data_IF_946743566834
#
_entry.id   IF_946743566834
#
_cell.length_a   1.000
_cell.length_b   1.000
_cell.length_c   1.000
_cell.angle_alpha   90.00
_cell.angle_beta   90.00
_cell.angle_gamma   90.00
#
_symmetry.space_group_name_H-M   'P 1'
#
loop_
_entity.id
_entity.type
_entity.pdbx_description
1 polymer ?
#
# COMPACT_ATOMS: atom_id res chain seq x y z
N UNK A 1 -37.99 -70.86 -6.18
CA UNK A 1 -39.07 -69.99 -5.96
C UNK A 1 -39.81 -69.72 -5.36
N UNK A 2 -39.30 -70.23 -4.12
CA UNK A 2 -40.37 -70.01 -2.95
C UNK A 2 -40.10 -68.79 -2.03
N UNK A 3 -38.65 -68.48 -1.78
CA UNK A 3 -37.50 -67.74 -1.30
C UNK A 3 -38.10 -65.98 -1.73
N UNK A 4 -38.70 -65.97 -3.05
CA UNK A 4 -38.94 -64.46 -3.74
C UNK A 4 -40.01 -63.62 -3.95
N UNK A 5 -40.89 -64.19 -3.40
CA UNK A 5 -42.30 -64.18 -3.39
C UNK A 5 -42.57 -63.44 -1.63
N UNK A 6 -41.32 -64.00 -1.10
CA UNK A 6 -41.69 -63.11 0.57
C UNK A 6 -41.15 -62.07 1.05
N UNK A 7 -40.03 -62.14 0.10
CA UNK A 7 -39.32 -60.50 0.06
C UNK A 7 -40.27 -59.15 -0.52
N UNK A 8 -40.68 -59.64 -1.71
CA UNK A 8 -42.11 -59.15 -1.80
C UNK A 8 -43.01 -57.92 -1.26
N UNK A 9 -43.30 -59.16 -0.54
CA UNK A 9 -44.67 -58.89 0.49
C UNK A 9 -43.62 -57.52 1.53
N UNK A 10 -42.77 -58.10 2.03
CA UNK A 10 -42.35 -56.94 2.93
C UNK A 10 -41.96 -56.28 2.30
N UNK A 11 -41.54 -55.87 1.25
CA UNK A 11 -41.42 -54.43 0.60
C UNK A 11 -42.70 -53.72 0.41
N UNK A 12 -43.62 -54.07 -0.03
CA UNK A 12 -45.33 -54.07 -0.28
C UNK A 12 -45.92 -53.47 1.24
N UNK A 13 -45.53 -54.02 2.27
CA UNK A 13 -46.06 -53.61 3.32
C UNK A 13 -45.49 -52.56 3.97
N UNK A 14 -43.65 -52.32 3.80
CA UNK A 14 -42.94 -51.44 4.34
C UNK A 14 -43.89 -50.24 3.21
N UNK A 15 -43.54 -50.18 1.90
CA UNK A 15 -44.11 -49.16 1.16
C UNK A 15 -45.59 -49.01 1.62
N UNK A 16 -46.52 -49.53 2.08
CA UNK A 16 -48.08 -48.99 2.56
C UNK A 16 -47.77 -48.58 3.93
N UNK A 17 -46.91 -48.59 4.85
CA UNK A 17 -46.60 -48.30 6.15
C UNK A 17 -45.99 -46.92 5.98
N UNK A 18 -44.81 -46.74 5.34
CA UNK A 18 -44.37 -45.37 4.57
C UNK A 18 -45.15 -44.50 4.31
N UNK A 19 -46.10 -44.74 3.57
CA UNK A 19 -47.07 -43.94 2.86
C UNK A 19 -48.49 -43.21 3.65
N UNK A 20 -48.76 -44.13 4.89
CA UNK A 20 -49.51 -43.67 5.76
C UNK A 20 -48.64 -42.89 6.91
N UNK A 21 -47.79 -42.54 6.88
CA UNK A 21 -46.55 -41.64 8.06
C UNK A 21 -46.70 -40.29 7.20
N UNK A 22 -46.78 -40.22 5.88
CA UNK A 22 -46.49 -38.79 4.89
C UNK A 22 -48.25 -38.40 5.11
N UNK A 23 -48.99 -38.54 5.80
CA UNK A 23 -50.45 -38.22 5.53
C UNK A 23 -50.85 -37.45 6.78
N UNK A 24 -50.38 -37.78 8.00
CA UNK A 24 -50.46 -37.37 8.95
C UNK A 24 -49.68 -36.16 10.04
N UNK A 25 -49.46 -35.00 8.89
CA UNK A 25 -48.30 -34.11 9.86
C UNK A 25 -49.27 -32.81 9.14
N UNK A 26 -50.12 -32.73 8.30
CA UNK A 26 -50.81 -31.56 7.89
C UNK A 26 -51.91 -30.62 8.67
N UNK A 27 -52.98 -31.47 9.39
CA UNK A 27 -53.87 -30.97 10.34
C UNK A 27 -53.47 -30.40 11.45
N UNK A 28 -52.19 -30.70 11.91
CA UNK A 28 -51.33 -30.28 13.63
C UNK A 28 -50.55 -28.97 12.95
N UNK A 29 -50.11 -28.70 11.31
CA UNK A 29 -49.46 -27.52 11.25
C UNK A 29 -50.20 -25.96 11.47
N UNK A 30 -51.34 -26.50 11.13
CA UNK A 30 -52.22 -25.47 10.66
C UNK A 30 -53.09 -24.98 12.04
N UNK A 31 -52.87 -25.79 12.92
CA UNK A 31 -53.84 -25.48 14.53
C UNK A 31 -53.27 -24.21 14.99
N UNK A 32 -51.17 -24.08 15.17
CA UNK A 32 -50.55 -23.24 15.55
C UNK A 32 -50.04 -22.35 14.89
N UNK A 33 -50.10 -22.28 13.62
CA UNK A 33 -50.17 -20.57 13.10
C UNK A 33 -50.97 -19.89 13.09
N UNK A 34 -49.87 -18.53 13.43
CA UNK A 34 -50.32 -17.22 14.12
C UNK A 34 -50.89 -16.36 12.81
N UNK A 35 -52.17 -15.31 13.10
CA UNK A 35 -53.06 -15.19 11.99
C UNK A 35 -51.88 -13.99 11.58
N UNK A 36 -52.11 -13.74 10.27
CA UNK A 36 -51.40 -12.79 9.54
C UNK A 36 -51.16 -11.34 10.67
N UNK A 37 -50.08 -11.31 10.47
CA UNK A 37 -49.74 -10.04 11.16
C UNK A 37 -48.68 -9.44 10.04
N UNK A 38 -48.33 -8.01 10.55
CA UNK A 38 -47.61 -7.31 9.68
C UNK A 38 -46.32 -6.05 10.29
N UNK A 39 -45.16 -6.09 9.91
CA UNK A 39 -44.18 -5.40 10.62
C UNK A 39 -43.14 -5.03 9.99
N UNK A 40 -42.84 -3.64 10.70
CA UNK A 40 -41.29 -3.28 9.59
C UNK A 40 -40.21 -4.22 10.15
N UNK A 41 -39.11 -4.80 9.24
CA UNK A 41 -38.14 -5.89 9.48
C UNK A 41 -37.19 -4.97 10.49
N UNK A 42 -36.78 -3.36 10.25
CA UNK A 42 -35.87 -2.82 10.98
C UNK A 42 -36.83 -1.96 11.84
N UNK A 43 -36.67 -1.89 13.29
CA UNK A 43 -37.35 -0.59 14.10
C UNK A 43 -36.38 -0.06 14.87
N UNK A 44 -36.84 1.31 15.89
CA UNK A 44 -36.06 2.04 16.34
C UNK A 44 -35.09 2.87 16.18
N UNK A 45 -34.24 3.52 16.30
CA UNK A 45 -33.37 4.34 15.63
C UNK A 45 -32.16 3.18 14.47
N UNK A 46 -32.83 3.88 13.43
CA UNK A 46 -31.45 3.47 12.59
C UNK A 46 -30.77 4.00 11.29
N UNK A 47 -30.03 4.55 11.32
CA UNK A 47 -28.68 4.54 10.70
C UNK A 47 -28.97 4.35 9.22
N UNK A 48 -28.79 5.65 8.03
CA UNK A 48 -29.44 5.10 6.82
C UNK A 48 -27.59 6.20 6.15
N UNK A 49 -27.10 5.31 5.62
CA UNK A 49 -25.49 5.92 4.56
C UNK A 49 -26.16 6.10 3.53
N UNK A 50 -26.19 7.81 3.07
CA UNK A 50 -26.76 7.93 1.94
C UNK A 50 -25.08 8.81 1.31
N UNK A 51 -25.32 8.03 0.43
CA UNK A 51 -24.02 8.45 -0.80
C UNK A 51 -24.46 9.82 -1.43
N UNK A 52 -23.70 10.91 -1.50
CA UNK A 52 -23.58 12.31 -2.15
C UNK A 52 -23.15 11.75 -3.14
N UNK A 53 -24.12 11.18 -4.14
CA UNK A 53 -24.04 10.74 -5.81
C UNK A 53 -25.44 10.91 -6.08
N UNK A 54 -25.90 11.72 -6.43
CA UNK A 54 -27.55 11.84 -7.38
C UNK A 54 -28.34 11.41 -6.35
N UNK A 55 -29.62 11.28 -6.65
CA UNK A 55 -30.76 10.78 -5.42
C UNK A 55 -30.45 9.32 -5.56
N UNK A 56 -30.69 9.41 -3.59
CA UNK A 56 -30.43 7.72 -2.65
C UNK A 56 -31.46 7.44 -2.28
N UNK A 57 -31.88 6.12 -2.76
CA UNK A 57 -33.09 5.47 -2.61
C UNK A 57 -32.61 4.45 -1.09
N UNK A 58 -33.56 4.84 -0.29
CA UNK A 58 -33.28 3.95 1.18
C UNK A 58 -34.35 2.85 0.73
N UNK A 59 -34.29 1.40 0.95
CA UNK A 59 -35.45 0.59 1.31
C UNK A 59 -35.72 0.13 2.73
N UNK A 60 -37.07 0.15 3.09
CA UNK A 60 -37.63 -0.08 4.37
C UNK A 60 -38.51 -0.87 3.85
N UNK A 61 -38.24 -2.52 4.50
CA UNK A 61 -39.34 -3.73 4.13
C UNK A 61 -40.29 -3.77 5.15
N UNK A 62 -41.52 -3.93 4.81
CA UNK A 62 -42.46 -4.65 5.55
C UNK A 62 -42.16 -6.23 5.56
N UNK A 63 -42.97 -6.55 6.08
CA UNK A 63 -42.99 -8.18 6.33
C UNK A 63 -44.38 -8.47 6.53
N UNK A 64 -45.02 -9.44 5.55
CA UNK A 64 -46.12 -10.24 6.60
C UNK A 64 -45.89 -11.17 6.68
N UNK A 65 -46.08 -11.78 8.03
CA UNK A 65 -46.37 -12.91 8.32
C UNK A 65 -47.52 -13.64 9.11
N UNK A 66 -47.68 -14.97 8.81
CA UNK A 66 -48.57 -16.08 9.07
C UNK A 66 -49.30 -16.76 8.51
N UNK A 67 -50.42 -17.07 8.24
CA UNK A 67 -50.90 -17.91 7.77
C UNK A 67 -51.67 -17.51 6.16
N UNK A 68 -51.02 -16.67 5.75
CA UNK A 68 -51.04 -16.22 4.23
C UNK A 68 -52.40 -16.23 3.30
N UNK A 69 -53.34 -15.71 4.73
CA UNK A 69 -54.52 -16.00 3.97
C UNK A 69 -55.44 -14.56 3.65
N UNK A 70 -54.75 -13.77 3.98
CA UNK A 70 -55.27 -12.40 3.78
C UNK A 70 -54.54 -11.38 2.99
N UNK A 71 -54.94 -10.79 2.17
CA UNK A 71 -54.68 -9.56 1.81
C UNK A 71 -54.31 -8.35 2.07
N UNK A 72 -53.59 -7.94 2.32
CA UNK A 72 -53.12 -6.15 3.03
C UNK A 72 -53.07 -4.82 2.51
N UNK A 73 -53.43 -4.12 2.82
CA UNK A 73 -52.82 -2.44 2.50
C UNK A 73 -52.32 -1.99 3.65
N UNK A 74 -50.89 -1.58 3.38
CA UNK A 74 -50.58 -0.80 4.72
C UNK A 74 -49.95 0.79 4.10
N UNK A 75 -49.90 1.85 5.00
CA UNK A 75 -49.24 3.01 4.82
C UNK A 75 -48.33 3.14 5.73
N UNK A 76 -47.48 4.04 5.11
CA UNK A 76 -46.03 4.64 5.75
C UNK A 76 -46.77 6.44 6.48
N UNK A 77 -46.74 6.52 7.35
CA UNK A 77 -46.70 7.92 7.72
C UNK A 77 -45.96 8.83 8.50
N UNK A 78 -45.41 9.89 8.22
CA UNK A 78 -44.37 10.93 9.33
C UNK A 78 -45.43 10.95 10.27
N UNK A 79 -44.35 10.64 11.44
CA UNK A 79 -45.12 10.75 13.37
C UNK A 79 -44.20 10.86 14.03
N UNK A 80 -44.56 12.62 14.02
CA UNK A 80 -43.57 13.43 14.89
C UNK A 80 -43.90 13.10 16.66
N UNK A 81 -44.92 12.24 16.51
CA UNK A 81 -44.93 11.56 18.58
C UNK A 81 -44.36 10.14 18.45
N UNK A 82 -43.77 9.74 17.24
CA UNK A 82 -42.40 8.84 17.65
C UNK A 82 -41.07 9.20 17.88
N UNK A 83 -40.98 10.71 16.90
CA UNK A 83 -39.74 11.65 17.52
C UNK A 83 -39.98 11.96 18.75
N UNK A 84 -40.61 12.55 18.93
CA UNK A 84 -41.10 13.07 20.66
C UNK A 84 -41.09 12.15 21.95
N UNK A 85 -41.53 11.08 21.97
CA UNK A 85 -41.12 9.93 22.43
C UNK A 85 -39.94 9.23 22.78
N UNK A 86 -39.01 9.15 21.58
CA UNK A 86 -37.83 8.38 21.41
C UNK A 86 -36.78 10.08 21.93
N UNK A 87 -37.08 11.09 21.79
CA UNK A 87 -36.47 11.86 22.40
C UNK A 87 -36.32 12.30 23.81
N UNK A 88 -37.71 11.75 25.07
CA UNK A 88 -37.98 12.14 26.03
C UNK A 88 -37.08 10.40 26.62
N UNK A 89 -37.69 9.41 25.92
CA UNK A 89 -37.39 8.14 26.46
C UNK A 89 -35.16 7.89 26.42
N UNK A 90 -34.92 8.76 25.92
CA UNK A 90 -33.36 8.68 25.51
C UNK A 90 -32.62 9.94 25.59
N UNK A 91 -33.16 11.41 25.92
CA UNK A 91 -32.37 12.49 26.73
C UNK A 91 -31.84 12.75 25.39
N UNK A 92 -32.39 12.55 23.92
CA UNK A 92 -32.02 12.97 22.55
C UNK A 92 -32.45 13.92 22.37
N UNK A 93 -32.11 15.01 21.57
CA UNK A 93 -32.51 16.48 20.84
C UNK A 93 -32.39 16.35 19.38
N UNK A 94 -32.84 15.02 19.09
CA UNK A 94 -33.67 15.17 17.15
C UNK A 94 -34.20 16.06 16.87
N UNK A 95 -34.45 16.70 15.46
CA UNK A 95 -34.80 17.78 15.11
C UNK A 95 -35.97 16.50 14.09
N UNK A 96 -36.98 17.25 13.64
CA UNK A 96 -37.99 16.41 12.18
C UNK A 96 -37.10 16.96 11.28
N UNK A 97 -36.70 16.19 10.17
CA UNK A 97 -36.00 16.14 8.75
C UNK A 97 -37.15 17.27 7.99
N UNK A 98 -36.79 18.63 7.38
CA UNK A 98 -37.54 18.71 6.37
C UNK A 98 -37.43 18.14 5.70
N UNK A 99 -38.86 18.16 4.78
CA UNK A 99 -39.86 17.77 3.40
C UNK A 99 -38.61 18.17 2.26
N UNK A 100 -37.95 18.74 2.49
CA UNK A 100 -36.92 18.52 1.26
C UNK A 100 -35.97 18.01 1.02
N UNK A 101 -35.75 17.45 2.28
CA UNK A 101 -34.67 16.28 2.38
C UNK A 101 -34.93 15.12 1.60
N UNK A 102 -36.41 14.65 1.37
CA UNK A 102 -36.73 12.87 1.20
C UNK A 102 -38.18 13.58 0.15
N UNK A 103 -38.03 12.29 -0.17
CA UNK A 103 -39.46 12.22 -1.02
C UNK A 103 -40.01 10.61 -0.88
N UNK A 104 -40.80 10.09 -0.35
CA UNK A 104 -41.57 8.64 -0.32
C UNK A 104 -42.10 8.54 -1.76
N UNK A 105 -41.79 7.59 -2.20
CA UNK A 105 -42.17 7.53 -4.09
C UNK A 105 -43.27 6.65 -3.98
N UNK A 106 -43.95 5.57 -2.84
CA UNK A 106 -45.20 5.35 -2.98
C UNK A 106 -44.98 5.32 -1.41
N UNK A 107 -46.33 5.96 -0.81
CA UNK A 107 -46.79 6.27 0.54
C UNK A 107 -48.00 4.76 0.84
N UNK A 108 -47.82 4.30 0.06
CA UNK A 108 -48.81 2.84 0.06
C UNK A 108 -48.70 1.38 0.11
N UNK A 109 -48.61 0.44 0.71
CA UNK A 109 -48.57 -0.80 0.00
C UNK A 109 -49.56 -1.73 -0.14
N UNK A 110 -49.35 -2.82 -1.15
CA UNK A 110 -50.74 -3.28 -1.24
C UNK A 110 -49.90 -5.34 -1.43
N UNK A 111 -50.29 -5.81 -0.69
CA UNK A 111 -50.19 -7.48 0.24
C UNK A 111 -50.89 -7.99 -0.88
N UNK A 112 -50.59 -8.85 -1.39
CA UNK A 112 -51.84 -10.27 -1.91
C UNK A 112 -51.70 -10.88 -0.46
N UNK A 113 -52.15 -12.35 -1.03
CA UNK A 113 -52.20 -13.15 0.32
C UNK A 113 -51.21 -13.98 0.26
N UNK A 114 -50.23 -14.31 -0.81
CA UNK A 114 -49.14 -14.83 -1.20
C UNK A 114 -48.19 -13.79 -0.95
N UNK A 115 -47.90 -12.42 -0.76
CA UNK A 115 -47.12 -11.91 -0.64
C UNK A 115 -46.60 -11.69 1.02
N UNK A 116 -45.41 -11.99 0.91
CA UNK A 116 -44.81 -12.17 2.64
C UNK A 116 -43.85 -10.67 2.99
N UNK A 117 -43.22 -10.10 1.54
CA UNK A 117 -42.54 -8.88 2.11
C UNK A 117 -42.72 -8.12 0.57
N UNK A 118 -42.43 -6.38 0.72
CA UNK A 118 -42.91 -5.52 0.11
C UNK A 118 -41.94 -4.59 1.21
N UNK A 119 -41.42 -3.48 -0.02
CA UNK A 119 -40.20 -2.55 0.84
C UNK A 119 -40.96 -0.55 0.37
N UNK A 120 -40.99 -0.27 1.22
CA UNK A 120 -41.35 1.38 0.69
C UNK A 120 -40.15 1.72 0.59
N UNK A 121 -39.96 2.77 -0.54
CA UNK A 121 -39.11 3.38 -1.19
C UNK A 121 -39.02 4.75 -1.07
N UNK A 122 -37.47 5.24 0.11
CA UNK A 122 -37.34 6.83 0.46
C UNK A 122 -36.15 7.32 -0.40
N UNK A 123 -36.53 8.16 -0.63
CA UNK A 123 -35.51 8.45 -1.88
C UNK A 123 -35.20 9.67 -1.00
N UNK A 124 -33.85 9.86 -0.38
CA UNK A 124 -33.09 10.82 0.33
C UNK A 124 -32.29 11.78 -1.14
N UNK A 125 -32.33 13.05 -1.00
CA UNK A 125 -31.72 14.51 -1.05
C UNK A 125 -30.36 14.65 -0.55
N UNK A 126 -29.17 14.16 -0.92
CA UNK A 126 -27.71 14.43 0.00
C UNK A 126 -27.40 15.97 -0.30
N UNK A 127 -27.75 16.37 -1.40
CA UNK A 127 -26.85 18.23 -1.33
C UNK A 127 -28.07 18.55 -0.24
N UNK A 128 -29.35 18.74 -0.09
CA UNK A 128 -30.06 19.15 1.01
C UNK A 128 -29.99 18.79 2.41
N UNK A 129 -29.49 17.19 2.68
CA UNK A 129 -28.95 16.71 3.86
C UNK A 129 -27.72 17.47 4.34
N UNK A 130 -26.60 17.81 3.17
CA UNK A 130 -25.45 18.42 3.43
C UNK A 130 -25.64 19.64 3.89
N UNK A 131 -26.39 20.45 3.49
CA UNK A 131 -26.52 21.81 3.88
C UNK A 131 -27.51 21.79 4.92
N UNK A 132 -28.39 20.90 5.61
CA UNK A 132 -28.73 20.82 7.22
C UNK A 132 -27.79 20.88 7.88
N UNK A 133 -26.83 19.80 7.65
CA UNK A 133 -25.63 19.21 8.61
C UNK A 133 -24.93 20.62 9.01
N UNK A 134 -24.83 21.91 8.20
CA UNK A 134 -24.00 23.10 8.84
C UNK A 134 -24.47 23.50 9.91
N UNK A 135 -25.84 23.65 10.67
CA UNK A 135 -26.01 23.90 11.71
C UNK A 135 -25.68 23.62 13.23
N UNK A 136 -25.13 22.15 13.59
CA UNK A 136 -24.62 21.40 14.23
C UNK A 136 -26.44 20.62 14.80
N UNK A 137 -27.25 20.77 14.15
CA UNK A 137 -28.46 19.85 14.65
C UNK A 137 -28.32 18.30 13.80
N UNK A 138 -28.87 17.26 14.26
CA UNK A 138 -29.24 16.16 14.01
C UNK A 138 -30.85 15.87 14.13
N UNK A 139 -31.10 15.66 12.46
CA UNK A 139 -31.98 15.31 12.19
C UNK A 139 -32.78 14.13 11.63
N UNK A 140 -33.75 13.35 11.89
CA UNK A 140 -34.11 12.12 11.87
C UNK A 140 -35.59 12.18 11.09
N UNK A 141 -35.98 11.41 10.41
CA UNK A 141 -37.24 10.85 9.61
C UNK A 141 -37.89 9.72 10.34
N UNK A 142 -38.99 10.32 11.44
CA UNK A 142 -39.97 9.29 12.25
C UNK A 142 -40.91 9.04 11.04
N UNK A 143 -41.34 7.41 11.30
CA UNK A 143 -42.44 7.18 10.66
C UNK A 143 -43.32 5.93 11.96
N UNK A 144 -44.63 6.09 11.55
CA UNK A 144 -45.67 4.92 11.88
C UNK A 144 -45.70 4.35 10.96
N UNK A 145 -46.02 2.45 10.66
CA UNK A 145 -47.06 2.00 9.89
C UNK A 145 -48.19 1.76 10.41
N UNK A 146 -49.06 2.34 9.66
CA UNK A 146 -50.68 1.95 9.78
C UNK A 146 -51.18 0.93 8.68
N UNK A 147 -52.31 0.25 9.07
CA UNK A 147 -53.17 -0.46 8.11
C UNK A 147 -54.82 0.12 8.46
N UNK A 148 -55.68 -0.09 7.23
CA UNK A 148 -56.81 -0.08 7.58
C UNK A 148 -57.41 -1.14 7.63
N UNK A 149 -56.98 -2.06 7.41
CA UNK A 149 -57.44 -3.50 6.97
C UNK A 149 -57.28 -3.73 8.85
N UNK A 150 -58.91 -4.50 8.92
CA UNK A 150 -59.36 -5.04 10.21
C UNK A 150 -59.32 -6.24 11.01
N UNK A 151 -58.45 -7.28 9.48
CA UNK A 151 -58.32 -9.04 9.78
C UNK A 151 -56.93 -8.91 9.78
N UNK A 152 -56.27 -8.12 9.56
CA UNK A 152 -54.45 -8.01 9.71
C UNK A 152 -54.09 -6.67 10.68
N UNK A 153 -53.44 -7.51 11.79
CA UNK A 153 -53.17 -6.46 12.84
C UNK A 153 -51.30 -6.37 12.91
N UNK A 154 -50.91 -5.46 13.18
CA UNK A 154 -49.82 -4.88 13.48
C UNK A 154 -49.11 -4.98 13.94
N UNK A 155 -47.86 -6.23 14.30
CA UNK A 155 -47.62 -6.89 15.50
C UNK A 155 -46.35 -5.90 16.01
N UNK A 156 -46.83 -5.44 17.64
CA UNK A 156 -45.81 -4.84 18.90
C UNK A 156 -45.72 -3.41 18.08
N UNK A 157 -45.82 -2.60 18.93
CA UNK A 157 -46.04 -1.12 19.16
C UNK A 157 -44.57 -0.58 18.59
N UNK A 158 -43.20 -1.25 18.80
CA UNK A 158 -42.33 -1.19 18.86
C UNK A 158 -41.71 -1.64 17.03
N UNK A 159 -42.51 -2.71 16.83
CA UNK A 159 -42.09 -2.83 15.06
C UNK A 159 -43.23 -2.15 14.04
N UNK A 160 -44.18 -1.15 14.53
CA UNK A 160 -44.44 -0.56 14.27
C UNK A 160 -43.79 0.97 13.54
N UNK A 161 -43.12 1.36 13.88
CA UNK A 161 -42.41 2.61 14.32
C UNK A 161 -40.89 2.75 14.42
N UNK A 162 -40.35 3.41 13.51
CA UNK A 162 -38.89 3.80 13.33
C UNK A 162 -38.53 4.56 12.81
N UNK A 163 -37.18 5.43 13.49
CA UNK A 163 -36.38 6.95 13.10
C UNK A 163 -35.21 6.30 11.78
N UNK A 164 -35.29 7.20 10.84
CA UNK A 164 -34.08 7.44 10.31
C UNK A 164 -33.55 7.97 10.14
N UNK A 165 -31.97 7.91 10.77
CA UNK A 165 -31.27 8.83 10.63
C UNK A 165 -30.48 8.84 9.27
N UNK A 166 -30.36 10.01 8.46
CA UNK A 166 -29.20 9.49 7.13
C UNK A 166 -28.24 10.08 7.83
N UNK A 167 -27.09 9.44 7.37
CA UNK A 167 -25.63 10.56 7.10
C UNK A 167 -25.40 10.21 5.91
N UNK A 168 -24.51 11.65 5.46
CA UNK A 168 -24.33 11.45 4.03
C UNK A 168 -22.86 11.61 3.61
N UNK A 169 -22.51 10.06 3.46
CA UNK A 169 -21.34 10.01 2.93
C UNK A 169 -20.38 10.33 1.44
N UNK A 170 -19.64 10.89 1.53
CA UNK A 170 -19.10 11.25 0.14
C UNK A 170 -18.33 9.57 -0.60
N UNK A 171 -18.58 9.93 -1.64
CA UNK A 171 -17.94 8.35 -2.03
C UNK A 171 -16.89 8.48 -3.22
N UNK A 172 -15.46 8.05 -2.83
CA UNK A 172 -14.63 8.65 -3.13
C UNK A 172 -13.62 7.44 -3.88
N UNK A 173 -12.90 7.56 -4.94
CA UNK A 173 -11.85 6.66 -5.77
C UNK A 173 -10.48 7.42 -5.27
N UNK A 174 -9.56 6.31 -4.96
CA UNK A 174 -8.49 6.38 -4.58
C UNK A 174 -7.62 5.47 -4.51
N UNK A 175 -6.27 5.85 -4.37
CA UNK A 175 -4.55 5.02 -4.16
C UNK A 175 -4.53 4.54 -2.68
N UNK A 176 -4.80 3.04 -2.38
CA UNK A 176 -4.51 2.60 -1.36
C UNK A 176 -3.26 2.80 -0.52
N UNK A 177 -2.40 3.01 -1.11
CA UNK A 177 -0.94 3.91 -0.80
C UNK A 177 -0.97 4.98 -1.35
N UNK A 178 -1.33 6.51 -0.82
CA UNK A 178 -1.11 7.84 -1.07
C UNK A 178 0.34 7.97 -0.49
N UNK A 179 0.84 9.22 -1.10
CA UNK A 179 2.32 9.42 -1.02
C UNK A 179 3.16 8.73 -1.92
N UNK A 180 4.36 8.37 -1.09
CA UNK A 180 5.53 7.68 -1.96
C UNK A 180 5.12 6.34 -1.28
N UNK A 181 5.39 5.27 -2.06
CA UNK A 181 5.01 3.68 -1.72
C UNK A 181 6.46 3.37 -1.32
N UNK A 182 6.22 2.99 -0.24
CA UNK A 182 7.44 2.63 1.18
C UNK A 182 7.87 1.20 1.51
N UNK A 183 7.23 -0.23 0.76
CA UNK A 183 7.47 -1.57 0.98
C UNK A 183 8.54 -1.49 0.01
N UNK A 184 9.57 -1.50 1.20
CA UNK A 184 10.55 -2.17 1.72
C UNK A 184 12.02 -2.18 0.28
N UNK A 185 11.58 -2.09 -0.63
CA UNK A 185 12.47 -2.26 -1.65
C UNK A 185 12.41 -1.28 -2.66
N UNK A 186 13.09 -0.73 -3.80
CA UNK A 186 13.41 0.28 -4.40
C UNK A 186 13.02 -0.56 -5.51
N UNK A 187 12.31 -0.67 -6.16
CA UNK A 187 12.10 -1.32 -7.88
C UNK A 187 13.48 -1.08 -8.27
N UNK A 188 14.48 -1.79 -8.53
CA UNK A 188 15.48 -1.83 -9.26
C UNK A 188 15.48 -2.46 -10.32
N UNK A 189 16.05 -1.50 -11.40
CA UNK A 189 16.20 -2.58 -12.80
C UNK A 189 17.73 -2.89 -13.05
N UNK A 190 17.93 -4.00 -13.45
CA UNK A 190 19.24 -4.32 -13.85
C UNK A 190 19.66 -4.49 -14.84
N UNK A 191 20.53 -3.96 -15.63
CA UNK A 191 21.15 -3.94 -16.54
C UNK A 191 21.70 -5.12 -17.44
N UNK A 192 21.50 -6.05 -16.79
CA UNK A 192 22.22 -7.73 -17.53
C UNK A 192 20.93 -8.28 -18.11
N UNK A 193 19.58 -8.02 -18.28
CA UNK A 193 18.13 -8.65 -18.59
C UNK A 193 17.51 -7.53 -19.41
N UNK A 194 17.00 -8.25 -20.43
CA UNK A 194 15.49 -7.40 -21.07
C UNK A 194 14.55 -7.63 -19.79
N UNK A 195 14.64 -7.59 -18.60
CA UNK A 195 13.76 -7.76 -17.94
C UNK A 195 12.79 -6.65 -17.99
N UNK A 196 11.58 -6.84 -18.35
CA UNK A 196 10.31 -6.05 -17.95
C UNK A 196 9.92 -5.96 -16.46
N UNK A 197 9.84 -5.11 -16.00
CA UNK A 197 9.21 -4.72 -14.64
C UNK A 197 7.97 -4.53 -14.49
N UNK A 198 7.11 -4.87 -13.71
CA UNK A 198 5.44 -4.18 -14.24
C UNK A 198 5.34 -3.72 -12.39
N UNK A 199 4.87 -2.48 -12.18
CA UNK A 199 4.39 -2.44 -10.99
C UNK A 199 2.89 -2.59 -10.94
N UNK A 200 2.15 -2.49 -9.91
CA UNK A 200 0.85 -3.04 -9.78
C UNK A 200 0.04 -1.41 -8.42
N UNK A 201 -0.28 -0.61 -8.96
CA UNK A 201 -0.63 0.35 -8.37
C UNK A 201 -1.90 -0.04 -7.59
N UNK A 202 -2.37 -0.16 -6.30
CA UNK A 202 -3.79 -0.43 -6.23
C UNK A 202 -4.81 0.58 -5.86
N UNK A 203 -6.02 0.97 -7.10
CA UNK A 203 -6.82 1.80 -7.19
C UNK A 203 -7.89 1.33 -5.82
N UNK A 204 -8.65 1.72 -5.09
CA UNK A 204 -9.90 1.50 -4.67
C UNK A 204 -11.42 2.72 -4.32
N UNK A 205 -11.80 1.95 -3.69
CA UNK A 205 -13.44 2.59 -3.17
C UNK A 205 -13.35 2.74 -1.49
N UNK A 206 -13.77 4.19 -1.17
CA UNK A 206 -14.29 3.79 0.42
C UNK A 206 -15.53 3.00 1.17
N UNK A 207 -16.37 2.50 0.09
CA UNK A 207 -18.08 1.95 -0.35
C UNK A 207 -18.18 0.78 -0.97
N UNK A 208 -19.52 0.07 -0.94
CA UNK A 208 -19.71 -0.71 -1.62
C UNK A 208 -19.74 -0.60 -3.12
N UNK A 209 -19.14 -1.10 -3.91
CA UNK A 209 -19.41 -0.75 -5.60
C UNK A 209 -20.62 -1.80 -6.44
N UNK A 210 -21.42 -0.81 -6.86
CA UNK A 210 -21.93 -1.52 -7.74
C UNK A 210 -22.72 -1.21 -9.18
N UNK A 211 -21.22 -0.55 -9.55
CA UNK A 211 -21.17 -0.16 -11.11
C UNK A 211 -19.77 -0.59 -11.42
N UNK A 212 -19.35 -0.17 -12.74
CA UNK A 212 -18.26 -0.08 -13.27
C UNK A 212 -17.67 1.25 -13.72
N UNK A 213 -16.61 1.33 -12.89
CA UNK A 213 -15.91 2.98 -12.97
C UNK A 213 -14.85 2.65 -13.52
N UNK A 214 -14.56 3.71 -14.66
CA UNK A 214 -13.83 4.11 -15.33
C UNK A 214 -13.06 5.57 -14.60
N UNK A 215 -11.87 5.43 -14.70
CA UNK A 215 -10.82 6.58 -13.98
C UNK A 215 -9.67 7.08 -15.35
N UNK A 216 -8.90 8.18 -15.00
CA UNK A 216 -7.76 8.60 -15.61
C UNK A 216 -6.66 9.07 -14.93
N UNK A 217 -5.66 8.24 -15.11
CA UNK A 217 -3.86 8.52 -14.55
C UNK A 217 -3.39 9.55 -15.26
N UNK A 218 -3.24 10.47 -15.01
CA UNK A 218 -1.41 10.73 -14.80
C UNK A 218 -0.17 10.81 -14.35
N UNK A 219 1.00 11.38 -14.87
CA UNK A 219 2.23 11.10 -14.22
C UNK A 219 2.17 12.63 -14.13
N UNK A 220 2.42 13.56 -12.78
CA UNK A 220 2.13 14.53 -12.54
C UNK A 220 3.43 14.99 -11.92
N UNK A 221 4.71 15.68 -12.43
CA UNK A 221 6.13 16.36 -12.37
C UNK A 221 5.57 17.12 -11.12
N UNK A 222 4.74 17.95 -10.87
CA UNK A 222 4.32 18.98 -9.74
C UNK A 222 4.22 18.32 -8.24
N UNK A 223 3.75 17.06 -8.45
CA UNK A 223 3.75 15.74 -7.14
C UNK A 223 4.78 15.97 -7.05
N UNK A 224 5.91 15.56 -7.76
CA UNK A 224 6.93 14.59 -7.11
C UNK A 224 8.09 16.61 -6.95
N UNK A 225 8.03 17.17 -7.53
CA UNK A 225 8.44 18.14 -7.17
C UNK A 225 8.09 19.00 -5.49
N UNK A 226 6.56 18.51 -5.47
CA UNK A 226 6.28 19.13 -3.61
C UNK A 226 6.92 18.13 -3.11
N UNK A 227 6.82 16.62 -3.60
CA UNK A 227 7.00 15.83 -2.20
C UNK A 227 8.80 15.69 -2.13
N UNK A 228 9.69 16.08 -3.05
CA UNK A 228 11.53 16.25 -3.45
C UNK A 228 11.43 17.68 -1.89
N UNK A 229 10.61 18.60 -2.58
CA UNK A 229 10.75 20.24 -1.58
C UNK A 229 10.49 19.65 0.34
N UNK A 230 9.66 18.71 0.01
CA UNK A 230 9.53 18.64 1.70
C UNK A 230 10.40 17.48 2.23
N UNK A 231 11.50 17.08 1.68
CA UNK A 231 12.31 16.09 2.10
C UNK A 231 13.35 16.70 3.25
N UNK A 232 13.45 16.15 4.07
CA UNK A 232 15.06 16.80 5.15
C UNK A 232 16.53 17.06 4.25
N UNK A 233 17.12 17.91 4.80
CA UNK A 233 18.26 18.30 4.30
C UNK A 233 19.35 17.54 4.35
N UNK A 234 19.95 16.78 3.04
CA UNK A 234 20.50 15.48 3.16
C UNK A 234 19.78 14.09 2.49
N UNK A 235 18.33 14.13 2.55
CA UNK A 235 17.82 13.00 2.38
C UNK A 235 17.71 12.84 0.48
N UNK A 236 17.19 11.59 -0.20
CA UNK A 236 17.57 11.53 -1.06
C UNK A 236 16.44 11.96 -1.82
N UNK A 237 16.62 13.13 -2.78
CA UNK A 237 15.84 13.45 -4.33
C UNK A 237 15.61 12.29 -5.26
N UNK A 238 14.52 12.34 -5.69
CA UNK A 238 14.27 11.47 -7.11
C UNK A 238 14.51 12.43 -8.10
N UNK A 239 14.31 11.82 -9.70
CA UNK A 239 14.13 12.76 -10.95
C UNK A 239 12.75 12.14 -11.43
N UNK A 240 11.86 12.74 -12.34
CA UNK A 240 10.74 12.02 -12.94
C UNK A 240 11.81 11.17 -14.18
N UNK A 241 10.96 9.84 -13.99
CA UNK A 241 11.01 8.88 -14.74
C UNK A 241 11.36 9.47 -16.14
N UNK A 242 12.27 9.21 -17.54
CA UNK A 242 11.85 9.20 -18.99
C UNK A 242 10.49 9.30 -19.28
N UNK A 243 10.26 10.07 -20.34
CA UNK A 243 9.43 9.75 -21.20
C UNK A 243 9.55 8.47 -21.92
N UNK A 244 8.44 7.41 -21.99
CA UNK A 244 9.09 6.40 -22.99
C UNK A 244 10.04 5.05 -21.81
N UNK A 245 10.07 5.38 -20.73
CA UNK A 245 10.62 4.31 -19.51
C UNK A 245 9.28 3.63 -18.66
N UNK A 246 7.68 4.49 -19.16
CA UNK A 246 6.88 3.52 -18.77
C UNK A 246 5.84 3.29 -19.55
N UNK A 247 5.37 2.37 -19.60
CA UNK A 247 3.65 2.04 -20.38
C UNK A 247 2.63 1.97 -19.27
N UNK A 248 1.55 2.55 -19.35
CA UNK A 248 0.47 2.31 -18.43
C UNK A 248 -0.54 1.53 -19.56
N UNK A 249 -1.00 1.08 -18.74
CA UNK A 249 -2.04 -0.16 -19.93
C UNK A 249 -3.41 0.14 -19.07
N UNK A 250 -3.82 1.36 -20.25
CA UNK A 250 -4.85 1.93 -19.79
C UNK A 250 -6.53 1.11 -19.88
N UNK A 251 -6.28 0.36 -20.17
CA UNK A 251 -7.62 -0.81 -20.35
C UNK A 251 -7.58 -1.58 -18.84
N UNK A 252 -6.38 -0.80 -17.83
CA UNK A 252 -6.36 -1.93 -16.65
C UNK A 252 -7.26 -0.30 -15.71
N UNK A 253 -7.06 0.84 -16.23
CA UNK A 253 -7.89 2.00 -15.57
C UNK A 253 -9.52 2.11 -15.19
N UNK A 254 -9.98 0.92 -14.74
CA UNK A 254 -11.17 0.63 -14.81
C UNK A 254 -11.32 -0.14 -13.33
N UNK A 255 -12.62 0.02 -12.45
CA UNK A 255 -12.73 -0.74 -11.07
C UNK A 255 -13.82 -1.58 -11.68
N UNK A 256 -14.33 -3.03 -11.85
CA UNK A 256 -15.75 -3.42 -11.57
C UNK A 256 -16.29 -3.70 -10.61
N UNK A 257 -17.75 -3.46 -11.65
CA UNK A 257 -18.77 -3.92 -10.61
C UNK A 257 -18.52 -4.50 -9.53
N UNK A 258 -19.14 -4.79 -8.29
CA UNK A 258 -18.68 -5.72 -7.47
C UNK A 258 -17.75 -5.56 -6.81
N UNK A 259 -16.62 -5.14 -6.60
CA UNK A 259 -14.77 -5.19 -6.48
C UNK A 259 -14.63 -3.60 -5.83
N UNK A 260 -14.22 -3.81 -4.52
CA UNK A 260 -13.46 -2.78 -3.40
C UNK A 260 -12.70 -2.13 -3.99
N UNK A 261 -11.69 -3.04 -4.76
CA UNK A 261 -10.48 -2.73 -5.58
C UNK A 261 -10.10 -3.19 -6.99
N UNK A 262 -9.19 -3.06 -8.12
CA UNK A 262 -8.29 -2.85 -8.72
C UNK A 262 -6.86 -2.58 -8.73
N UNK A 263 -6.33 -3.49 -9.76
CA UNK A 263 -4.47 -2.87 -9.92
C UNK A 263 -4.50 -2.15 -11.11
N UNK A 264 -4.00 -1.22 -11.36
CA UNK A 264 -3.67 -1.00 -12.32
C UNK A 264 -2.26 -1.23 -13.04
N UNK A 265 -2.37 -1.52 -14.25
CA UNK A 265 -0.66 -2.16 -15.04
C UNK A 265 0.03 -1.08 -15.46
N UNK A 266 0.86 -0.96 -14.92
CA UNK A 266 2.15 -0.28 -15.63
C UNK A 266 3.31 -1.18 -15.73
N UNK A 267 3.91 -0.70 -16.89
CA UNK A 267 4.83 -2.05 -17.30
C UNK A 267 6.68 -0.58 -17.30
N UNK A 268 7.45 -0.96 -17.20
CA UNK A 268 9.00 -0.28 -17.08
C UNK A 268 9.59 -0.46 -17.84
N UNK A 269 10.35 -0.12 -18.85
CA UNK A 269 11.09 -0.52 -19.65
C UNK A 269 12.52 0.05 -19.75
N UNK A 270 13.81 -0.73 -19.19
CA UNK A 270 14.86 -0.53 -19.07
C UNK A 270 15.65 0.14 -20.16
N UNK A 271 15.79 -0.10 -21.62
CA UNK A 271 15.91 0.50 -22.61
C UNK A 271 16.02 2.05 -22.58
N UNK A 272 14.78 2.49 -21.86
CA UNK A 272 14.70 3.99 -22.07
C UNK A 272 15.61 4.80 -21.17
N UNK A 273 16.50 3.91 -20.45
CA UNK A 273 17.36 4.26 -19.34
C UNK A 273 19.12 4.04 -20.11
N UNK A 274 18.75 3.61 -21.43
CA UNK A 274 20.53 3.26 -22.01
C UNK A 274 20.41 4.62 -22.77
N UNK A 275 21.74 5.29 -22.65
CA UNK A 275 22.68 6.41 -23.43
C UNK A 275 22.85 5.58 -24.77
N UNK A 276 23.99 4.60 -24.73
CA UNK A 276 24.45 4.24 -25.60
C UNK A 276 24.82 3.16 -25.19
N UNK A 277 25.51 2.18 -25.69
CA UNK A 277 26.13 0.77 -25.77
C UNK A 277 26.39 0.32 -24.51
N UNK A 278 27.38 1.38 -24.12
CA UNK A 278 28.24 1.31 -22.20
C UNK A 278 27.93 2.21 -21.53
N UNK A 279 26.26 3.15 -21.68
CA UNK A 279 26.24 4.18 -20.62
C UNK A 279 24.96 4.03 -20.28
N UNK A 280 24.65 4.48 -18.92
CA UNK A 280 23.02 3.98 -18.75
C UNK A 280 23.11 5.53 -18.19
N UNK A 281 21.82 6.14 -17.77
CA UNK A 281 21.25 6.82 -16.96
C UNK A 281 20.91 6.71 -15.71
N UNK A 282 22.16 6.17 -14.60
CA UNK A 282 21.83 5.21 -13.26
C UNK A 282 21.56 6.71 -12.47
N UNK A 283 20.68 5.83 -11.30
CA UNK A 283 20.32 6.81 -10.08
C UNK A 283 19.10 6.51 -9.80
N UNK A 284 18.22 7.47 -9.08
CA UNK A 284 17.28 7.41 -8.71
C UNK A 284 15.90 8.13 -8.78
N UNK A 285 14.76 7.48 -9.65
CA UNK A 285 13.77 7.85 -9.93
C UNK A 285 12.22 7.30 -9.67
N UNK A 286 11.41 8.74 -10.13
CA UNK A 286 10.45 8.06 -9.22
C UNK A 286 9.15 8.35 -10.30
N UNK A 287 8.15 7.75 -10.40
CA UNK A 287 6.66 7.58 -11.33
C UNK A 287 5.75 8.29 -10.42
N UNK A 288 5.14 9.59 -9.96
CA UNK A 288 4.19 10.16 -9.34
C UNK A 288 2.97 9.69 -10.62
N UNK A 289 2.20 9.21 -9.72
CA UNK A 289 1.11 9.13 -10.22
C UNK A 289 -0.20 9.91 -9.99
N UNK A 290 -1.39 10.63 -10.70
CA UNK A 290 -2.50 11.28 -9.90
C UNK A 290 -3.67 10.47 -10.59
N UNK A 291 -4.60 10.43 -10.12
CA UNK A 291 -6.11 10.29 -10.81
C UNK A 291 -6.73 11.76 -10.88
N UNK A 292 -6.69 12.19 -12.00
CA UNK A 292 -7.51 13.28 -12.79
C UNK A 292 -9.14 12.89 -13.27
N UNK A 293 -9.13 12.07 -12.88
CA UNK A 293 -10.96 11.72 -13.63
C UNK A 293 -11.32 10.77 -13.25
N UNK A 294 -12.78 10.52 -12.85
CA UNK A 294 -13.74 9.03 -12.80
C UNK A 294 -14.88 9.46 -13.22
N UNK A 295 -15.41 8.56 -13.65
CA UNK A 295 -16.68 8.67 -14.50
C UNK A 295 -18.09 8.38 -13.31
N UNK A 296 -17.71 7.77 -12.28
CA UNK A 296 -18.77 8.10 -11.07
C UNK A 296 -18.34 8.74 -9.90
N UNK A 297 -18.86 9.30 -9.08
CA UNK A 297 -18.19 9.96 -7.86
C UNK A 297 -17.33 11.20 -7.66
N UNK A 298 -16.26 10.66 -6.58
CA UNK A 298 -15.12 11.72 -6.65
C UNK A 298 -14.15 11.03 -6.63
N UNK A 299 -13.06 11.74 -6.89
CA UNK A 299 -11.89 11.38 -6.39
C UNK A 299 -11.26 12.06 -4.93
N UNK A 300 -10.40 10.75 -4.13
CA UNK A 300 -10.56 11.15 -3.02
C UNK A 300 -8.94 12.37 -2.79
N UNK A 301 -9.33 13.52 -2.84
CA UNK A 301 -8.19 14.36 -1.82
C UNK A 301 -6.98 14.41 -1.70
N UNK A 302 -7.20 13.63 -0.62
CA UNK A 302 -6.28 12.23 0.55
C UNK A 302 -5.70 11.38 0.15
N UNK A 303 -6.20 11.23 -0.98
CA UNK A 303 -5.46 9.57 -1.78
C UNK A 303 -5.91 9.67 -3.59
N UNK A 304 -5.59 11.12 -4.23
CA UNK A 304 -5.35 10.90 -5.48
C UNK A 304 -4.28 10.73 -5.90
N UNK A 305 -3.16 11.06 -5.43
CA UNK A 305 -1.98 10.82 -5.54
C UNK A 305 -1.05 9.67 -5.25
N UNK A 306 -0.28 8.97 -5.80
CA UNK A 306 1.14 8.01 -5.56
C UNK A 306 2.32 8.38 -6.07
N UNK A 307 3.41 8.07 -5.32
CA UNK A 307 4.72 7.93 -5.93
C UNK A 307 5.05 6.65 -5.45
N UNK A 308 5.71 5.81 -7.17
CA UNK A 308 6.47 4.75 -6.90
C UNK A 308 8.54 5.00 -7.22
N UNK A 309 8.66 5.02 -6.50
CA UNK A 309 10.62 5.14 -6.05
C UNK A 309 10.75 3.76 -7.06
N UNK A 310 12.13 4.53 -8.55
CA UNK A 310 12.49 3.33 -9.56
C UNK A 310 13.95 3.73 -9.34
N UNK A 311 14.46 3.07 -8.92
CA UNK A 311 16.47 2.89 -9.11
C UNK A 311 17.01 1.77 -10.04
N UNK A 312 17.71 3.07 -10.82
CA UNK A 312 18.45 2.59 -12.21
C UNK A 312 20.26 1.98 -11.04
N UNK A 313 20.32 1.24 -10.84
CA UNK A 313 22.01 0.92 -9.98
C UNK A 313 22.57 0.32 -11.19
N UNK A 314 24.06 0.49 -11.17
CA UNK A 314 25.27 -0.53 -11.93
C UNK A 314 25.55 -1.09 -11.43
N UNK A 315 25.77 -2.45 -11.88
CA UNK A 315 26.11 -3.55 -11.46
C UNK A 315 27.34 -3.29 -10.87
N UNK A 316 27.60 -4.27 -9.75
CA UNK A 316 28.61 -4.46 -8.34
C UNK A 316 29.59 -5.17 -9.82
N UNK A 317 31.14 -4.55 -10.22
CA UNK A 317 31.89 -5.18 -10.88
C UNK A 317 32.44 -6.30 -10.22
N UNK A 318 33.04 -7.38 -11.12
CA UNK A 318 33.89 -8.07 -10.37
C UNK A 318 35.21 -7.87 -10.35
N UNK A 319 35.95 -8.13 -9.45
CA UNK A 319 37.31 -7.50 -8.93
C UNK A 319 38.01 -8.94 -8.82
N UNK A 320 37.76 -9.87 -9.82
CA UNK A 320 39.04 -11.14 -9.49
C UNK A 320 39.70 -10.60 -10.55
N UNK A 321 39.94 -10.05 -11.08
CA UNK A 321 41.03 -9.40 -11.87
C UNK A 321 41.89 -8.39 -11.43
N UNK A 322 41.77 -7.27 -10.63
CA UNK A 322 41.94 -6.21 -10.08
C UNK A 322 43.23 -6.68 -9.23
N UNK A 323 44.30 -5.73 -9.42
CA UNK A 323 45.66 -5.69 -8.11
C UNK A 323 45.86 -4.21 -7.93
N UNK A 324 46.82 -4.75 -6.78
CA UNK A 324 46.99 -3.17 -6.10
C UNK A 324 48.24 -3.60 -6.45
N UNK A 325 48.73 -1.98 -7.48
CA UNK A 325 49.61 -1.47 -7.90
C UNK A 325 50.76 -0.80 -6.86
N UNK A 326 49.99 0.16 -6.19
CA UNK A 326 50.60 1.05 -5.34
C UNK A 326 50.29 1.15 -4.09
N UNK A 327 50.42 1.27 -3.17
CA UNK A 327 50.22 1.64 -1.54
C UNK A 327 51.73 1.92 -0.93
N UNK A 328 50.93 3.29 0.10
CA UNK A 328 52.09 4.19 0.28
C UNK A 328 52.70 3.94 1.93
N UNK A 329 51.87 2.88 2.37
CA UNK A 329 51.56 2.46 3.89
C UNK A 329 51.25 1.10 3.92
N UNK A 330 52.09 -0.18 4.59
CA UNK A 330 52.15 -2.03 4.11
C UNK A 330 52.95 -2.10 5.47
N UNK A 331 52.53 -2.34 6.10
CA UNK A 331 53.45 -3.95 7.40
C UNK A 331 53.85 -4.50 6.57
N UNK A 332 55.50 -4.70 6.75
CA UNK A 332 56.49 -5.43 6.72
C UNK A 332 56.67 -6.49 7.65
N UNK A 333 57.22 -7.95 7.64
CA UNK A 333 57.35 -8.65 8.47
C UNK A 333 58.59 -8.54 9.35
N UNK A 334 59.59 -8.15 8.75
CA UNK A 334 60.98 -7.60 9.50
C UNK A 334 60.49 -6.54 10.84
N UNK A 335 59.57 -5.85 10.29
CA UNK A 335 59.07 -4.63 11.64
C UNK A 335 58.01 -4.97 12.64
N UNK A 336 57.02 -5.22 11.96
CA UNK A 336 55.87 -5.38 12.43
C UNK A 336 55.31 -6.76 12.82
N UNK A 337 55.72 -7.94 12.60
CA UNK A 337 55.29 -9.42 12.35
C UNK A 337 53.72 -9.36 11.56
N UNK A 338 54.13 -9.11 10.18
CA UNK A 338 52.72 -8.55 9.74
C UNK A 338 52.06 -10.65 9.39
N UNK A 339 50.92 -10.16 9.24
CA UNK A 339 50.13 -11.34 9.18
C UNK A 339 49.74 -11.16 7.34
N UNK A 340 49.88 -12.27 6.95
CA UNK A 340 48.58 -12.69 5.45
C UNK A 340 47.10 -11.95 5.98
N UNK A 341 46.73 -11.11 6.95
CA UNK A 341 45.52 -11.03 7.18
C UNK A 341 45.23 -9.69 7.07
N UNK A 342 46.97 -8.51 6.38
CA UNK A 342 47.15 -6.97 6.89
C UNK A 342 47.91 -6.71 5.63
N UNK A 343 47.33 -7.48 4.62
CA UNK A 343 48.32 -6.81 3.47
C UNK A 343 47.47 -6.33 2.62
N UNK A 344 47.36 -5.47 1.42
CA UNK A 344 46.44 -4.55 0.70
C UNK A 344 45.70 -5.52 -0.18
N UNK A 345 46.14 -6.77 -0.78
CA UNK A 345 45.58 -7.71 -1.89
C UNK A 345 44.26 -8.06 -1.21
N UNK A 346 44.65 -7.66 0.66
CA UNK A 346 42.94 -8.22 1.00
C UNK A 346 41.43 -7.39 0.58
N UNK A 347 42.36 -6.49 0.09
CA UNK A 347 40.88 -5.25 -0.26
C UNK A 347 39.92 -5.65 -1.93
N UNK A 348 40.28 -7.09 -2.15
CA UNK A 348 39.61 -7.60 -3.15
C UNK A 348 39.20 -9.03 -3.06
N UNK A 349 39.65 -9.70 -2.07
CA UNK A 349 39.55 -10.99 -1.78
C UNK A 349 37.49 -11.63 -1.45
N UNK A 350 37.24 -10.20 -0.56
CA UNK A 350 35.57 -10.37 -0.85
C UNK A 350 35.55 -10.96 0.44
N UNK A 351 36.24 -10.49 1.11
CA UNK A 351 36.38 -11.36 2.83
C UNK A 351 36.17 -10.06 4.35
N UNK A 352 35.81 -9.94 4.68
CA UNK A 352 35.38 -9.00 5.36
C UNK A 352 36.28 -9.17 6.81
N UNK A 353 36.92 -10.44 6.93
CA UNK A 353 37.55 -10.60 7.96
C UNK A 353 38.91 -10.38 7.94
N UNK A 354 39.46 -10.80 6.43
CA UNK A 354 40.58 -9.97 6.18
C UNK A 354 40.91 -8.62 5.68
N UNK A 355 41.65 -7.55 6.14
CA UNK A 355 42.01 -6.55 5.52
C UNK A 355 43.58 -5.78 5.41
N UNK A 356 43.00 -4.95 4.98
CA UNK A 356 44.73 -3.85 4.58
C UNK A 356 45.04 -2.83 6.24
N UNK A 357 45.67 -3.16 6.43
CA UNK A 357 46.20 -2.63 8.15
C UNK A 357 47.92 -1.35 7.38
N UNK A 358 47.22 -0.35 7.45
CA UNK A 358 48.33 0.73 7.72
C UNK A 358 49.74 0.48 8.73
N UNK A 359 50.67 0.68 8.23
CA UNK A 359 51.99 0.71 9.21
C UNK A 359 51.63 1.95 10.70
N UNK A 360 52.21 0.36 11.78
CA UNK A 360 52.06 1.22 13.15
C UNK A 360 53.24 1.23 13.59
N UNK A 361 54.29 1.05 13.38
CA UNK A 361 55.53 1.30 13.67
C UNK A 361 56.28 2.55 12.59
N UNK A 362 56.92 3.14 13.24
CA UNK A 362 57.48 4.65 11.96
C UNK A 362 56.36 4.78 11.34
N UNK A 363 55.30 5.11 11.45
CA UNK A 363 54.19 5.73 10.36
C UNK A 363 54.30 6.96 9.46
N UNK A 364 53.98 7.01 8.11
CA UNK A 364 54.17 7.86 7.58
C UNK A 364 52.95 8.78 8.04
N UNK A 365 53.32 10.45 7.49
CA UNK A 365 52.45 11.23 7.89
C UNK A 365 50.80 11.11 6.67
N UNK A 366 50.08 11.63 6.79
CA UNK A 366 48.64 11.28 6.15
C UNK A 366 49.23 12.23 4.79
N UNK A 367 48.75 11.92 3.53
CA UNK A 367 47.75 10.79 3.64
C UNK A 367 47.77 9.65 3.10
N UNK A 368 47.11 8.41 3.61
CA UNK A 368 47.54 7.07 3.35
C UNK A 368 46.65 7.04 1.96
N UNK A 369 46.94 6.38 1.15
CA UNK A 369 46.36 5.32 0.14
C UNK A 369 47.04 4.21 -0.33
N UNK A 370 45.79 2.90 -1.21
CA UNK A 370 46.08 2.51 -2.05
C UNK A 370 45.86 2.83 -3.87
N UNK A 371 46.26 2.32 -4.41
CA UNK A 371 46.22 2.12 -5.66
C UNK A 371 45.58 1.18 -6.36
N UNK A 372 44.21 0.59 -7.01
CA UNK A 372 44.39 -0.28 -7.56
C UNK A 372 43.64 -0.27 -9.18
N UNK A 373 44.74 -1.30 -10.05
CA UNK A 373 44.73 -1.50 -11.49
C UNK A 373 43.36 -2.52 -11.79
N UNK A 374 42.37 -1.87 -12.60
CA UNK A 374 41.00 -2.39 -12.77
C UNK A 374 41.29 -3.16 -14.11
N UNK A 375 42.68 -3.46 -14.30
CA UNK A 375 43.25 -3.98 -15.76
C UNK A 375 42.10 -3.88 -17.23
N UNK A 376 41.31 -3.05 -17.14
CA UNK A 376 40.49 -2.62 -18.26
C UNK A 376 40.04 -1.31 -18.31
N UNK A 377 39.39 -0.53 -19.37
CA UNK A 377 38.71 0.84 -19.01
C UNK A 377 37.24 0.66 -18.87
N UNK A 378 36.94 1.04 -17.29
CA UNK A 378 35.93 0.90 -17.11
C UNK A 378 34.78 2.52 -16.97
N UNK A 379 33.44 2.11 -17.31
CA UNK A 379 32.83 2.92 -16.74
C UNK A 379 32.35 3.27 -15.26
N UNK A 380 32.78 4.13 -14.49
CA UNK A 380 32.54 4.18 -13.01
C UNK A 380 31.37 5.14 -12.89
N UNK A 381 30.77 4.50 -11.50
CA UNK A 381 29.62 5.81 -11.63
C UNK A 381 29.30 5.43 -9.90
N UNK A 382 30.04 4.32 -8.90
CA UNK A 382 29.94 4.52 -7.81
C UNK A 382 31.08 3.86 -7.29
N UNK A 383 31.25 4.40 -6.35
CA UNK A 383 32.74 3.28 -5.28
C UNK A 383 32.56 3.39 -3.54
N UNK A 384 32.91 2.15 -3.77
CA UNK A 384 32.77 2.16 -1.61
C UNK A 384 33.80 1.34 -0.80
N UNK A 385 33.62 1.75 0.03
CA UNK A 385 34.81 0.58 1.10
C UNK A 385 33.84 -0.36 1.97
N UNK A 386 34.18 -1.53 2.60
CA UNK A 386 33.76 -1.94 4.06
C UNK A 386 34.89 -2.12 5.01
N UNK A 387 34.56 -1.70 6.30
CA UNK A 387 35.55 -1.77 7.11
C UNK A 387 35.42 -3.67 7.80
N UNK A 388 36.28 -4.13 7.97
CA UNK A 388 36.35 -5.03 8.76
C UNK A 388 35.07 -5.63 9.75
N UNK A 389 34.45 -6.91 10.26
CA UNK A 389 33.43 -7.00 10.87
C UNK A 389 34.06 -6.93 12.65
N UNK A 390 35.28 -6.77 12.86
CA UNK A 390 35.85 -6.40 14.43
C UNK A 390 35.28 -4.99 14.32
N UNK A 391 34.47 -4.37 15.66
CA UNK A 391 33.98 -3.33 15.43
C UNK A 391 35.05 -2.77 16.21
N UNK A 392 36.51 -3.25 16.65
CA UNK A 392 37.57 -2.48 17.41
C UNK A 392 38.23 -1.89 15.99
N UNK A 393 38.23 -2.01 14.83
CA UNK A 393 39.19 -2.18 13.63
C UNK A 393 38.42 -1.23 13.05
N UNK A 394 39.29 -0.25 12.07
CA UNK A 394 38.58 0.22 10.83
C UNK A 394 38.35 1.92 11.04
N UNK A 395 39.64 2.29 12.13
CA UNK A 395 39.74 3.64 12.78
C UNK A 395 39.86 5.10 11.10
N UNK A 396 40.03 4.67 10.53
CA UNK A 396 39.49 5.72 9.27
C UNK A 396 38.18 6.64 9.23
N UNK A 397 38.49 8.14 9.38
CA UNK A 397 37.40 8.88 9.32
C UNK A 397 37.40 9.95 8.38
N UNK A 398 38.49 10.35 7.47
CA UNK A 398 37.62 11.06 6.36
C UNK A 398 38.98 11.04 5.24
N UNK A 399 38.39 11.19 4.01
CA UNK A 399 38.96 10.74 2.80
C UNK A 399 38.62 10.73 1.69
N UNK A 400 38.89 10.67 0.59
CA UNK A 400 38.17 10.48 -1.21
C UNK A 400 38.47 9.86 -1.99
N UNK A 401 38.05 9.23 -2.74
CA UNK A 401 38.31 8.77 -3.71
C UNK A 401 38.70 9.10 -4.62
N UNK A 402 39.54 8.76 -5.84
CA UNK A 402 40.33 9.49 -7.11
C UNK A 402 40.06 8.44 -8.65
N UNK A 403 40.48 8.57 -9.28
CA UNK A 403 40.35 7.88 -10.61
C UNK A 403 41.00 8.49 -11.67
N UNK A 404 41.63 7.39 -12.58
CA UNK A 404 42.29 7.83 -13.60
C UNK A 404 42.26 6.75 -14.48
N UNK A 405 42.95 7.33 -15.87
CA UNK A 405 42.68 6.43 -17.27
C UNK A 405 44.52 6.14 -17.17
N UNK A 406 45.14 6.60 -17.03
CA UNK A 406 46.57 6.57 -17.10
C UNK A 406 47.68 5.93 -16.50
N UNK A 407 47.54 6.32 -14.89
CA UNK A 407 47.77 6.10 -13.84
C UNK A 407 48.27 7.23 -13.30
N UNK A 408 48.74 8.21 -14.18
CA UNK A 408 49.64 9.48 -13.72
C UNK A 408 48.62 10.91 -13.52
N UNK A 409 47.11 10.80 -14.00
CA UNK A 409 46.28 12.07 -14.00
C UNK A 409 45.42 11.65 -13.12
N UNK A 410 45.41 11.97 -11.86
CA UNK A 410 44.11 12.07 -11.39
C UNK A 410 42.87 12.82 -11.48
N UNK A 411 41.63 12.40 -11.18
CA UNK A 411 40.44 12.93 -11.03
C UNK A 411 39.87 12.70 -9.59
N UNK A 412 40.10 13.42 -8.25
CA UNK A 412 38.81 12.97 -7.18
C UNK A 412 37.47 13.01 -7.64
N UNK A 413 37.11 12.07 -7.22
CA UNK A 413 35.18 11.91 -7.98
C UNK A 413 34.18 12.03 -6.98
N UNK A 414 34.71 11.91 -5.68
CA UNK A 414 34.12 12.04 -4.41
C UNK A 414 34.65 12.02 -3.62
N UNK A 415 34.41 12.86 -1.75
CA UNK A 415 34.91 12.47 -0.71
C UNK A 415 33.92 12.29 0.24
N UNK A 416 34.40 11.45 1.22
CA UNK A 416 33.99 10.51 2.26
C UNK A 416 33.99 10.97 3.95
N UNK A 417 33.30 10.92 4.60
CA UNK A 417 33.48 11.32 6.05
C UNK A 417 33.04 9.92 6.87
N UNK A 418 33.27 10.07 8.11
CA UNK A 418 32.22 8.52 9.51
C UNK A 418 32.41 10.26 10.43
N UNK A 419 31.08 9.19 11.14
CA UNK A 419 30.61 10.58 12.21
C UNK A 419 31.28 9.72 13.54
N UNK A 420 31.51 8.52 13.20
CA UNK A 420 32.39 7.48 14.53
C UNK A 420 33.36 6.64 14.10
N UNK A 421 33.75 5.90 15.21
CA UNK A 421 34.45 4.97 14.75
C UNK A 421 33.80 3.71 14.59
N UNK A 422 32.35 3.76 14.98
CA UNK A 422 31.15 2.95 14.74
C UNK A 422 30.06 3.02 14.15
N UNK A 423 29.98 3.71 13.21
CA UNK A 423 28.91 4.69 12.82
C UNK A 423 29.56 4.29 10.97
N UNK A 424 28.55 3.92 10.10
CA UNK A 424 29.36 3.83 8.55
C UNK A 424 30.28 2.61 8.32
N UNK A 425 30.13 1.98 8.68
CA UNK A 425 31.19 0.90 8.57
C UNK A 425 31.41 0.31 6.85
N UNK A 426 30.13 0.40 6.30
CA UNK A 426 30.27 0.74 4.74
C UNK A 426 29.57 1.73 3.93
N UNK A 427 30.34 2.04 3.25
CA UNK A 427 29.87 3.09 2.42
C UNK A 427 29.83 2.92 1.38
N UNK A 428 28.87 3.42 0.65
CA UNK A 428 28.87 3.16 -1.37
C UNK A 428 28.51 5.02 -1.83
N UNK A 429 29.64 5.30 -2.20
CA UNK A 429 29.75 7.04 -2.41
C UNK A 429 29.45 6.98 -4.55
N UNK A 430 28.12 7.82 -4.73
CA UNK A 430 27.90 8.09 -5.90
C UNK A 430 28.62 9.11 -6.52
N UNK A 431 28.85 9.27 -7.98
CA UNK A 431 29.25 10.47 -8.25
C UNK A 431 28.78 10.32 -9.83
N UNK A 432 29.76 11.41 -10.99
CA UNK A 432 29.22 11.62 -11.92
C UNK A 432 29.91 10.15 -12.62
N UNK A 433 29.41 9.75 -13.60
CA UNK A 433 30.82 8.50 -14.52
C UNK A 433 31.99 9.00 -14.93
N UNK A 434 32.80 8.44 -14.62
CA UNK A 434 34.38 8.71 -15.18
C UNK A 434 34.72 7.10 -15.88
N UNK A 435 35.35 7.57 -16.85
CA UNK A 435 35.94 6.38 -17.40
C UNK A 435 37.62 6.13 -16.34
N UNK A 436 37.85 4.94 -16.44
CA UNK A 436 38.98 4.62 -15.24
C UNK A 436 39.66 3.29 -15.65
N UNK A 437 40.89 2.94 -15.43
CA UNK A 437 42.18 2.15 -15.26
C UNK A 437 42.13 1.60 -14.33
N UNK A 438 42.11 2.84 -13.15
CA UNK A 438 43.07 2.87 -11.83
C UNK A 438 41.61 3.29 -10.97
N UNK A 439 41.35 2.60 -9.92
CA UNK A 439 41.13 3.74 -8.48
C UNK A 439 41.89 4.10 -7.50
N UNK A 440 41.97 5.04 -6.81
CA UNK A 440 43.22 5.32 -5.66
C UNK A 440 41.90 5.77 -4.72
N UNK A 441 42.18 4.98 -3.34
CA UNK A 441 41.73 5.33 -2.21
C UNK A 441 42.25 5.92 -1.39
N UNK A 442 42.20 6.66 -1.15
CA UNK A 442 42.80 7.91 0.29
C UNK A 442 42.31 8.46 1.60
N UNK A 443 42.94 8.04 2.37
CA UNK A 443 42.44 8.32 3.99
C UNK A 443 43.54 9.63 4.19
N UNK A 444 42.70 10.93 4.33
CA UNK A 444 43.39 11.99 5.28
C UNK A 444 43.41 12.39 6.36
N UNK A 445 42.43 11.40 7.12
CA UNK A 445 42.13 11.53 8.77
C UNK A 445 42.00 10.35 9.63
N UNK A 446 41.94 10.07 10.57
CA UNK A 446 41.53 8.79 11.11
C UNK A 446 41.31 9.24 12.42
N UNK A 447 40.16 8.49 12.97
CA UNK A 447 40.33 8.49 14.64
C UNK A 447 40.94 7.89 15.52
N UNK A 448 40.87 8.86 16.54
CA UNK A 448 42.32 8.78 17.87
C UNK A 448 41.99 6.91 18.47
N UNK A 449 42.53 6.05 18.29
CA UNK A 449 42.81 4.93 19.02
C UNK A 449 43.61 4.61 20.13
N UNK A 450 43.53 4.43 20.65
CA UNK A 450 43.86 3.89 22.27
C UNK A 450 44.47 2.74 22.62
N UNK A 451 45.37 1.87 22.01
CA UNK A 451 46.11 0.80 22.04
C UNK A 451 46.71 0.52 23.56
N UNK A 452 45.82 -0.31 24.17
CA UNK A 452 46.10 -0.56 25.94
C UNK A 452 47.36 -1.13 25.97
N UNK A 453 48.49 -1.99 24.69
CA UNK A 453 49.54 -2.49 24.80
C UNK A 453 50.96 -1.35 24.70
N UNK A 454 50.23 -0.50 23.73
CA UNK A 454 51.59 0.54 23.83
C UNK A 454 51.21 1.79 24.06
N UNK A 455 50.72 1.57 24.65
CA UNK A 455 50.48 3.15 26.19
C UNK A 455 49.93 4.36 25.49
N UNK A 456 50.11 4.42 24.04
CA UNK A 456 50.09 5.19 22.94
C UNK A 456 48.97 5.61 22.38
N UNK A 457 48.22 6.38 22.37
CA UNK A 457 47.86 7.00 21.43
C UNK A 457 48.49 6.35 19.66
N UNK A 458 47.39 5.76 19.31
CA UNK A 458 48.29 6.15 17.59
C UNK A 458 47.05 6.06 16.47
N UNK A 459 46.90 7.44 16.99
CA UNK A 459 45.69 7.92 15.22
C UNK A 459 45.91 7.37 13.88
N UNK A 460 47.19 6.59 14.10
CA UNK A 460 47.76 6.17 12.53
C UNK A 460 47.69 4.79 12.06
N UNK A 461 46.74 3.65 12.85
CA UNK A 461 46.99 2.93 12.06
C UNK A 461 45.02 2.60 11.94
N UNK A 462 44.53 2.56 10.23
CA UNK A 462 43.63 1.97 9.66
C UNK A 462 43.71 0.65 9.49
N UNK A 463 42.45 0.39 9.15
CA UNK A 463 41.84 -0.85 8.71
C UNK A 463 41.03 -0.69 7.57
N UNK A 464 40.97 -1.25 6.78
CA UNK A 464 40.26 -1.54 5.71
C UNK A 464 39.68 -3.28 5.05
N UNK A 465 38.47 -3.29 5.03
CA UNK A 465 38.34 -5.16 4.69
C UNK A 465 38.63 -4.82 3.02
N UNK A 466 37.50 -3.98 2.56
CA UNK A 466 37.20 -4.30 0.85
C UNK A 466 37.41 -2.89 0.37
N UNK A 467 37.16 -2.77 -0.39
CA UNK A 467 37.22 -2.04 -1.96
C UNK A 467 36.20 -2.76 -2.55
N UNK A 468 35.16 -1.87 -3.04
CA UNK A 468 33.95 -2.24 -4.11
C UNK A 468 33.75 -0.81 -5.38
N UNK A 469 33.70 -1.55 -6.52
CA UNK A 469 32.98 -0.90 -7.53
C UNK A 469 32.23 -0.92 -8.07
N UNK A 470 30.90 0.32 -8.79
CA UNK A 470 29.81 -0.38 -9.67
C UNK A 470 30.00 0.55 -10.89
N UNK A 471 30.16 -0.15 -11.79
CA UNK A 471 30.21 0.31 -13.22
C UNK A 471 30.00 -0.95 -14.11
N UNK A 472 30.61 0.12 -15.69
CA UNK A 472 30.61 -1.28 -16.87
C UNK A 472 31.63 -1.58 -17.49
#
# INVERSE_FOLDING_TARGET
MKSMKFKYNIYLIALSVFSVWFVSCDEYRDADELDDQLYLQKSGLMEAKVFNWGTFTYELPVIKSGKGNHSATVRLSVDESVLAAYNEANGSDYKLMPENCYSLKEGLLSFAEEDYRKSFLIDFDPESLTALGTDGLEYVLPFSLVTDNTDIRITGEDKAKILIKPSVYQPYIGFETPDIYRTGSEFSIKTDDDDVLVIYPKVQVNFYNDWEISYDVEVNSAVLDEYNQSLSAGARNYRLLPEGAYTIDRSTCILKQNRDYEYLKITLEEKAFKIDENNYAFGYYALPLKITSVSKYGVDPDADVTIYPVSIQPPVMDKTEWTIEECNSIITDEVENASSMDIPDNLLDNNSNTYWCTRAIEPIEFPYFVTINLQENCSLYRLGFQLPENEELGNIKSGYFEVSEDGENWTKVVDWSRRSNLDDRSMELDFSMHHANYIRFVITDAFEYADPALGKASGAVCQIAEINGWGI
#
